data_IF_071356866306
#
_entry.id   IF_071356866306
#
_cell.length_a   1.000
_cell.length_b   1.000
_cell.length_c   1.000
_cell.angle_alpha   90.00
_cell.angle_beta   90.00
_cell.angle_gamma   90.00
#
_symmetry.space_group_name_H-M   'P 1'
#
loop_
_entity.id
_entity.type
_entity.pdbx_description
1 polymer ?
#
# COMPACT_ATOMS: atom_id res chain seq x y z
N UNK A 1 37.02 48.14 -64.35
CA UNK A 1 37.57 47.82 -62.94
C UNK A 1 36.35 47.67 -62.56
N UNK A 2 34.87 47.69 -62.47
CA UNK A 2 34.00 47.45 -61.17
C UNK A 2 32.64 46.16 -61.16
N UNK A 3 33.48 45.29 -62.05
CA UNK A 3 32.65 44.02 -61.98
C UNK A 3 33.29 43.21 -61.05
N UNK A 4 34.31 43.30 -60.17
CA UNK A 4 34.60 41.96 -59.18
C UNK A 4 34.56 42.78 -57.40
N UNK A 5 33.26 43.32 -57.53
CA UNK A 5 32.91 43.74 -55.99
C UNK A 5 31.50 42.68 -55.49
N UNK A 6 30.93 42.15 -56.31
CA UNK A 6 29.48 41.68 -55.86
C UNK A 6 29.37 39.89 -55.82
N UNK A 7 30.72 39.51 -55.31
CA UNK A 7 30.24 38.37 -55.46
C UNK A 7 30.95 37.70 -53.14
N UNK A 8 30.17 38.80 -53.06
CA UNK A 8 30.70 38.73 -51.01
C UNK A 8 29.47 38.30 -50.44
N UNK A 9 28.01 37.87 -50.80
CA UNK A 9 27.57 37.47 -49.86
C UNK A 9 26.24 36.18 -50.45
N UNK A 10 27.25 35.16 -50.04
CA UNK A 10 26.77 33.68 -51.04
C UNK A 10 25.92 33.53 -49.13
N UNK A 11 24.88 33.58 -49.05
CA UNK A 11 24.05 33.15 -48.21
C UNK A 11 24.15 31.83 -48.43
N UNK A 12 24.27 31.13 -46.85
CA UNK A 12 24.03 29.80 -46.58
C UNK A 12 23.13 29.10 -47.48
N UNK A 13 23.56 27.69 -48.49
CA UNK A 13 22.75 27.27 -49.46
C UNK A 13 21.21 26.64 -48.63
N UNK A 14 20.30 27.17 -49.23
CA UNK A 14 18.72 26.85 -49.14
C UNK A 14 18.81 25.44 -48.32
N UNK A 15 19.60 24.72 -48.93
CA UNK A 15 19.76 23.44 -47.95
C UNK A 15 20.11 23.00 -46.58
N UNK A 16 21.05 24.30 -46.34
CA UNK A 16 21.88 23.48 -44.56
C UNK A 16 21.01 24.45 -43.92
N UNK A 17 20.11 25.53 -44.61
CA UNK A 17 19.07 26.17 -43.50
C UNK A 17 18.10 25.22 -43.53
N UNK A 18 17.33 24.49 -44.43
CA UNK A 18 16.51 23.43 -44.21
C UNK A 18 17.13 22.34 -42.92
N UNK A 19 18.02 21.32 -43.37
CA UNK A 19 18.85 20.58 -42.50
C UNK A 19 19.25 21.01 -40.79
N UNK A 20 19.32 22.33 -40.83
CA UNK A 20 19.62 22.80 -39.38
C UNK A 20 17.97 23.21 -38.84
N UNK A 21 17.01 23.35 -39.52
CA UNK A 21 15.75 23.40 -38.98
C UNK A 21 15.42 21.97 -38.77
N UNK A 22 15.61 21.25 -39.44
CA UNK A 22 15.28 19.46 -39.28
C UNK A 22 15.80 19.07 -37.86
N UNK A 23 17.30 19.23 -37.44
CA UNK A 23 17.65 19.02 -36.34
C UNK A 23 17.11 19.81 -35.29
N UNK A 24 16.62 20.71 -35.29
CA UNK A 24 15.95 21.42 -33.89
C UNK A 24 14.78 21.11 -34.13
N UNK A 25 14.04 20.56 -34.78
CA UNK A 25 12.51 20.00 -34.74
C UNK A 25 12.87 18.73 -34.15
N UNK A 26 13.61 17.70 -34.59
CA UNK A 26 14.07 16.59 -33.67
C UNK A 26 14.48 16.92 -32.10
N UNK A 27 15.22 17.74 -32.13
CA UNK A 27 16.11 18.13 -30.71
C UNK A 27 14.53 18.56 -29.85
N UNK A 28 13.91 19.25 -30.79
CA UNK A 28 12.50 19.66 -29.57
C UNK A 28 11.56 18.51 -29.39
N UNK A 29 11.32 17.60 -30.35
CA UNK A 29 10.21 16.45 -30.20
C UNK A 29 10.90 15.42 -29.22
N UNK A 30 12.53 15.30 -29.59
CA UNK A 30 13.05 15.01 -28.07
C UNK A 30 12.88 15.58 -26.77
N UNK A 31 12.60 16.10 -26.54
CA UNK A 31 12.84 17.39 -25.67
C UNK A 31 11.54 17.40 -24.88
N UNK A 32 10.74 17.44 -25.75
CA UNK A 32 9.06 17.33 -25.69
C UNK A 32 8.67 15.87 -24.70
N UNK A 33 9.41 14.86 -25.66
CA UNK A 33 8.98 13.60 -25.15
C UNK A 33 9.19 13.14 -23.90
N UNK A 34 10.86 13.64 -23.58
CA UNK A 34 11.47 13.39 -22.07
C UNK A 34 10.96 14.33 -21.20
N UNK A 35 9.92 15.73 -21.77
CA UNK A 35 9.39 16.43 -20.65
C UNK A 35 7.97 15.66 -20.33
N UNK A 36 7.42 14.75 -21.46
CA UNK A 36 6.15 14.59 -21.08
C UNK A 36 6.34 12.88 -20.17
N UNK A 37 7.72 12.60 -20.33
CA UNK A 37 7.86 11.26 -19.73
C UNK A 37 8.41 11.38 -18.21
N UNK A 38 8.62 12.72 -17.95
CA UNK A 38 8.79 12.82 -16.42
C UNK A 38 7.84 13.22 -15.67
N UNK A 39 6.94 13.96 -16.37
CA UNK A 39 5.74 14.46 -15.88
C UNK A 39 4.82 13.31 -15.46
N UNK A 40 4.29 12.66 -16.87
CA UNK A 40 3.59 11.33 -16.82
C UNK A 40 4.37 10.47 -15.37
N UNK A 41 5.42 10.19 -14.98
CA UNK A 41 6.18 9.32 -14.25
C UNK A 41 6.42 9.56 -12.70
N UNK A 42 5.83 11.73 -12.75
CA UNK A 42 5.57 11.94 -11.34
C UNK A 42 4.30 11.74 -10.94
N UNK A 43 3.65 11.86 -11.79
CA UNK A 43 2.33 11.86 -11.92
C UNK A 43 1.64 10.46 -11.38
N UNK A 44 2.52 9.29 -12.17
CA UNK A 44 1.91 7.64 -11.45
C UNK A 44 2.57 7.70 -10.34
N UNK A 45 3.82 7.85 -10.44
CA UNK A 45 4.19 7.75 -8.73
C UNK A 45 3.62 8.39 -8.04
N UNK A 46 3.23 10.00 -7.83
CA UNK A 46 1.82 10.28 -6.68
C UNK A 46 0.61 9.60 -6.71
N UNK A 47 -0.22 9.12 -7.74
CA UNK A 47 -1.21 8.41 -7.88
C UNK A 47 -1.22 6.61 -7.39
N UNK A 48 -0.30 5.96 -7.11
CA UNK A 48 0.64 4.71 -6.89
C UNK A 48 0.83 5.35 -5.46
N UNK A 49 1.35 5.96 -4.63
CA UNK A 49 1.59 6.38 -3.51
C UNK A 49 -0.10 6.34 -2.50
N UNK A 50 -0.40 7.41 -3.41
CA UNK A 50 -2.21 7.84 -2.97
C UNK A 50 -3.12 6.69 -2.87
N UNK A 51 -2.96 5.62 -3.81
CA UNK A 51 -3.73 4.41 -3.53
C UNK A 51 -3.05 3.45 -2.13
N UNK A 52 -1.25 3.41 -2.20
CA UNK A 52 -0.96 2.61 -1.09
C UNK A 52 -1.54 2.99 0.15
N UNK A 53 -1.57 4.51 0.43
CA UNK A 53 -1.99 5.17 1.71
C UNK A 53 -3.45 5.03 1.57
N UNK A 54 -4.41 5.06 0.53
CA UNK A 54 -5.87 5.11 1.16
C UNK A 54 -5.86 3.63 1.05
N UNK A 55 -5.37 2.53 0.62
CA UNK A 55 -5.54 1.04 1.06
C UNK A 55 -4.96 0.77 2.34
N UNK A 56 -3.77 1.33 3.14
CA UNK A 56 -3.50 1.54 4.70
C UNK A 56 -4.88 2.14 5.77
N UNK A 57 -5.25 3.22 4.98
CA UNK A 57 -6.30 4.29 5.51
C UNK A 57 -7.78 2.83 5.61
N UNK A 58 -7.92 2.58 4.55
CA UNK A 58 -8.77 1.76 4.40
C UNK A 58 -8.84 0.09 5.84
N UNK A 59 -8.00 -0.14 5.63
CA UNK A 59 -7.70 -1.18 6.46
C UNK A 59 -7.81 -0.70 8.27
N UNK A 60 -7.26 0.45 8.10
CA UNK A 60 -6.98 1.35 9.62
C UNK A 60 -8.29 1.19 10.03
N UNK A 61 -9.31 2.10 9.24
CA UNK A 61 -10.76 1.97 9.41
C UNK A 61 -11.31 0.74 9.87
N UNK A 62 -10.98 -0.38 8.83
CA UNK A 62 -11.93 -1.58 9.68
C UNK A 62 -11.59 -2.36 10.61
N UNK A 63 -10.56 -2.07 10.88
CA UNK A 63 -9.82 -2.66 11.73
C UNK A 63 -10.29 -1.91 13.56
N UNK A 64 -10.40 -0.51 13.24
CA UNK A 64 -10.78 0.53 14.06
C UNK A 64 -12.55 0.08 14.31
N UNK A 65 -13.11 -0.11 13.14
CA UNK A 65 -15.04 -0.14 13.63
C UNK A 65 -14.90 -2.08 14.21
N UNK A 66 -14.03 -3.09 13.69
CA UNK A 66 -14.32 -4.31 14.32
C UNK A 66 -14.01 -4.10 16.04
N UNK A 67 -12.90 -3.50 15.73
CA UNK A 67 -12.70 -3.20 17.53
C UNK A 67 -13.74 -2.63 18.23
N UNK A 68 -14.35 -1.38 17.61
CA UNK A 68 -15.41 -0.60 18.75
C UNK A 68 -16.59 -1.49 18.47
N UNK A 69 -17.44 -2.20 17.18
CA UNK A 69 -18.25 -3.67 17.84
C UNK A 69 -17.74 -4.34 18.29
N UNK A 70 -16.57 -4.86 18.40
CA UNK A 70 -16.15 -6.13 19.60
C UNK A 70 -16.15 -5.96 21.17
N UNK A 71 -15.80 -4.38 21.47
CA UNK A 71 -15.84 -3.82 22.66
C UNK A 71 -17.46 -3.34 22.93
N UNK A 72 -18.24 -2.79 22.14
CA UNK A 72 -19.72 -2.65 22.20
C UNK A 72 -20.47 -4.21 22.55
N UNK A 73 -19.97 -5.61 21.57
CA UNK A 73 -20.43 -6.39 21.57
C UNK A 73 -20.11 -7.19 23.40
N UNK A 74 -18.81 -6.70 24.18
CA UNK A 74 -18.79 -7.21 25.11
C UNK A 74 -19.43 -6.47 26.54
N UNK A 75 -19.68 -5.41 26.31
CA UNK A 75 -20.62 -3.89 27.07
C UNK A 75 -21.98 -4.55 26.53
N UNK A 76 -22.88 -4.98 25.88
CA UNK A 76 -23.93 -5.62 25.92
C UNK A 76 -24.24 -6.79 26.45
N UNK A 77 -23.13 -7.73 26.26
CA UNK A 77 -22.77 -8.78 27.08
C UNK A 77 -22.99 -8.69 28.81
N UNK A 78 -22.04 -7.90 29.21
CA UNK A 78 -22.23 -7.60 30.64
C UNK A 78 -23.50 -6.71 30.95
N UNK A 79 -23.95 -5.63 30.06
CA UNK A 79 -25.40 -5.41 30.46
C UNK A 79 -26.47 -6.31 30.39
N UNK A 80 -26.67 -7.31 29.81
CA UNK A 80 -27.18 -8.68 30.13
C UNK A 80 -27.41 -9.38 31.01
N UNK A 81 -25.86 -9.64 31.09
CA UNK A 81 -25.61 -10.41 32.74
C UNK A 81 -26.17 -9.88 33.98
N UNK A 82 -25.44 -8.16 33.75
CA UNK A 82 -26.32 -7.66 35.05
C UNK A 82 -27.51 -7.45 34.82
N UNK A 83 -28.26 -7.35 34.25
CA UNK A 83 -30.11 -7.87 34.24
C UNK A 83 -30.15 -8.85 34.74
N UNK A 84 -29.92 -9.77 34.05
CA UNK A 84 -30.14 -11.85 34.48
C UNK A 84 -30.10 -11.76 35.68
N UNK A 85 -28.53 -11.36 36.16
CA UNK A 85 -28.23 -11.80 37.21
C UNK A 85 -29.44 -10.72 38.32
N UNK A 86 -30.03 -11.29 38.84
CA UNK A 86 -31.25 -10.77 39.78
C UNK A 86 -30.37 -11.33 41.40
N UNK A 87 -30.66 -10.62 41.75
CA UNK A 87 -30.15 -11.59 43.23
C UNK A 87 -31.21 -12.55 43.73
N UNK A 88 -30.84 -13.75 42.84
CA UNK A 88 -31.53 -15.00 43.48
C UNK A 88 -30.87 -16.40 43.50
N UNK A 89 -31.01 -17.03 44.28
CA UNK A 89 -30.28 -18.40 44.69
C UNK A 89 -29.74 -18.90 43.13
N UNK A 90 -29.97 -18.60 42.07
CA UNK A 90 -28.73 -18.84 41.15
C UNK A 90 -27.78 -18.18 40.53
N UNK A 91 -27.14 -16.76 40.77
CA UNK A 91 -26.83 -16.37 40.27
C UNK A 91 -25.27 -16.38 39.66
N UNK A 92 -24.73 -17.73 41.19
CA UNK A 92 -23.53 -18.20 41.03
C UNK A 92 -23.29 -18.99 39.45
N UNK A 93 -24.74 -20.16 39.28
CA UNK A 93 -24.72 -20.56 38.32
C UNK A 93 -24.27 -19.61 36.74
N UNK A 94 -25.13 -18.83 37.17
CA UNK A 94 -25.26 -17.92 35.42
C UNK A 94 -23.71 -17.33 35.58
N UNK A 95 -23.41 -16.45 36.41
CA UNK A 95 -21.98 -15.92 36.21
C UNK A 95 -20.76 -16.73 36.02
N UNK A 96 -20.91 -18.39 36.33
CA UNK A 96 -20.17 -19.24 36.32
C UNK A 96 -20.22 -19.70 34.58
N UNK A 97 -21.19 -19.87 34.39
CA UNK A 97 -21.66 -20.21 32.77
C UNK A 97 -21.28 -18.99 31.68
N UNK A 98 -21.50 -17.89 32.60
CA UNK A 98 -20.75 -16.78 31.75
C UNK A 98 -19.53 -16.26 31.49
N UNK A 99 -18.90 -16.79 32.30
CA UNK A 99 -17.35 -16.59 32.58
C UNK A 99 -16.28 -18.08 31.52
N UNK A 100 -17.61 -19.32 31.66
CA UNK A 100 -16.95 -20.30 30.54
C UNK A 100 -17.02 -20.27 29.20
N UNK A 101 -17.97 -19.25 28.88
CA UNK A 101 -18.39 -18.63 27.59
C UNK A 101 -17.17 -17.73 27.00
N UNK A 102 -17.27 -16.75 27.94
CA UNK A 102 -16.71 -15.44 27.71
C UNK A 102 -14.81 -15.63 27.93
N UNK A 103 -13.98 -16.33 27.62
CA UNK A 103 -12.79 -16.55 27.62
C UNK A 103 -12.23 -15.34 28.43
N UNK A 104 -12.28 -14.01 27.82
CA UNK A 104 -11.77 -12.82 27.88
C UNK A 104 -11.73 -12.27 29.15
N UNK A 105 -12.45 -12.53 29.68
CA UNK A 105 -13.19 -12.22 31.17
C UNK A 105 -12.45 -12.79 32.22
N UNK A 106 -11.64 -12.65 33.60
CA UNK A 106 -11.03 -13.07 34.31
C UNK A 106 -11.70 -12.77 35.14
N UNK A 107 -12.23 -12.29 36.04
CA UNK A 107 -13.82 -12.26 37.25
C UNK A 107 -14.27 -11.12 37.04
N UNK A 108 -15.43 -11.60 37.82
CA UNK A 108 -16.94 -11.03 38.08
C UNK A 108 -16.86 -10.67 39.54
N UNK A 109 -17.05 -9.30 40.18
CA UNK A 109 -17.36 -8.70 41.47
C UNK A 109 -18.98 -8.28 41.52
N UNK A 110 -19.42 -8.95 42.17
CA UNK A 110 -20.67 -8.12 42.91
C UNK A 110 -20.54 -7.47 44.17
N UNK A 111 -21.14 -6.40 43.92
CA UNK A 111 -20.81 -4.91 44.84
C UNK A 111 -21.98 -4.15 45.22
N UNK A 112 -22.33 -5.01 46.65
CA UNK A 112 -23.16 -3.89 47.19
C UNK A 112 -23.87 -2.61 46.86
N UNK A 113 -24.42 -1.37 47.04
CA UNK A 113 -24.50 -0.19 47.41
C UNK A 113 -23.63 0.69 48.22
N UNK A 114 -23.09 0.04 49.40
CA UNK A 114 -22.32 0.56 50.01
C UNK A 114 -20.46 0.54 49.45
N UNK A 115 -20.26 0.13 48.58
CA UNK A 115 -19.23 -0.12 47.98
C UNK A 115 -18.01 -1.32 48.21
N UNK A 116 -19.05 -2.35 49.13
CA UNK A 116 -18.06 -3.62 49.56
C UNK A 116 -18.34 -4.32 48.58
N UNK A 117 -17.60 -5.44 47.88
CA UNK A 117 -17.68 -6.34 46.91
C UNK A 117 -18.33 -7.89 48.15
N UNK A 118 -19.10 -8.40 47.72
CA UNK A 118 -20.34 -9.39 47.94
C UNK A 118 -19.70 -10.79 47.69
N UNK A 119 -19.45 -10.83 46.50
CA UNK A 119 -18.87 -11.70 46.07
C UNK A 119 -17.96 -11.55 44.69
N UNK A 120 -17.06 -12.56 44.32
CA UNK A 120 -16.13 -12.58 43.37
C UNK A 120 -16.59 -13.75 42.63
N UNK A 121 -16.31 -14.21 41.62
CA UNK A 121 -16.14 -15.36 40.60
C UNK A 121 -15.24 -15.04 39.77
N UNK A 122 -14.11 -16.19 39.61
CA UNK A 122 -13.20 -16.29 38.80
C UNK A 122 -13.19 -18.07 38.41
N UNK A 123 -12.47 -17.97 36.82
CA UNK A 123 -12.61 -19.38 36.53
C UNK A 123 -11.31 -20.33 37.13
N UNK A 124 -10.19 -19.27 37.58
CA UNK A 124 -8.70 -20.07 38.05
C UNK A 124 -8.65 -19.95 39.71
N UNK A 125 -8.85 -18.48 39.98
CA UNK A 125 -9.35 -18.99 41.46
C UNK A 125 -10.00 -18.48 42.23
N UNK A 126 -9.87 -19.09 43.66
CA UNK A 126 -11.30 -18.98 45.03
C UNK A 126 -10.84 -18.11 46.02
N UNK A 127 -11.74 -17.06 46.19
CA UNK A 127 -12.14 -16.16 46.63
C UNK A 127 -12.31 -16.31 48.16
N UNK A 128 -12.08 -15.74 49.05
CA UNK A 128 -12.42 -15.84 50.89
C UNK A 128 -13.20 -14.84 51.27
N UNK A 129 -13.97 -14.35 52.00
CA UNK A 129 -14.40 -12.71 52.33
C UNK A 129 -13.30 -12.30 52.43
N UNK A 130 -12.02 -12.72 53.17
CA UNK A 130 -10.68 -11.75 53.31
C UNK A 130 -10.34 -11.51 52.30
N UNK A 131 -10.70 -12.04 51.12
CA UNK A 131 -10.04 -11.62 49.76
C UNK A 131 -11.08 -10.41 49.15
N UNK A 132 -12.23 -10.08 49.72
CA UNK A 132 -13.40 -9.19 49.16
C UNK A 132 -12.82 -7.85 49.31
N UNK A 133 -12.56 -6.52 48.03
CA UNK A 133 -12.32 -5.17 48.09
C UNK A 133 -13.29 -4.46 48.41
N UNK A 134 -13.03 -3.24 48.62
CA UNK A 134 -13.81 -1.86 49.17
C UNK A 134 -13.65 -1.00 47.49
N UNK A 135 -14.78 -0.56 46.96
CA UNK A 135 -15.06 -0.16 46.28
C UNK A 135 -15.48 1.39 46.24
N UNK A 136 -15.84 2.03 47.22
CA UNK A 136 -16.92 2.92 47.43
C UNK A 136 -16.21 4.29 47.05
N UNK A 137 -14.78 4.58 47.17
CA UNK A 137 -14.43 5.97 46.45
C UNK A 137 -14.08 5.73 45.03
N UNK A 138 -13.94 4.34 44.15
CA UNK A 138 -13.74 4.81 42.82
C UNK A 138 -15.01 5.30 41.78
N UNK A 139 -14.30 6.07 40.79
CA UNK A 139 -15.34 6.76 40.14
C UNK A 139 -16.15 5.49 39.36
N UNK A 140 -15.58 4.84 38.50
CA UNK A 140 -16.33 3.08 38.36
C UNK A 140 -17.63 2.94 39.34
N UNK A 141 -17.51 2.50 40.36
CA UNK A 141 -18.62 2.70 41.36
C UNK A 141 -20.14 3.59 41.46
N UNK A 142 -18.74 4.80 41.75
CA UNK A 142 -20.36 5.71 41.58
C UNK A 142 -20.90 5.98 40.44
N UNK A 143 -19.90 6.04 39.17
CA UNK A 143 -21.32 6.00 37.81
C UNK A 143 -22.07 4.86 37.82
N UNK A 144 -21.38 3.41 38.30
CA UNK A 144 -22.54 2.29 37.64
C UNK A 144 -23.41 2.64 39.01
N UNK A 145 -23.40 2.78 39.78
CA UNK A 145 -24.44 3.31 41.52
C UNK A 145 -25.36 4.41 40.84
N UNK A 146 -25.29 4.84 40.63
CA UNK A 146 -26.23 6.09 39.17
C UNK A 146 -27.36 5.31 38.21
N UNK A 147 -26.61 4.49 37.92
CA UNK A 147 -27.33 3.76 36.71
C UNK A 147 -26.89 3.41 35.74
N UNK A 148 -25.46 4.21 35.35
CA UNK A 148 -24.33 3.96 33.70
C UNK A 148 -23.87 2.86 33.88
N UNK A 149 -23.47 2.59 32.97
CA UNK A 149 -22.07 1.80 32.34
C UNK A 149 -21.04 2.69 32.25
N UNK A 150 -19.81 2.23 33.18
CA UNK A 150 -18.66 2.55 33.29
C UNK A 150 -17.96 1.59 32.48
N UNK A 151 -16.84 2.04 31.91
CA UNK A 151 -15.22 1.41 30.81
C UNK A 151 -14.81 2.49 31.51
N UNK A 152 -13.59 1.13 32.40
CA UNK A 152 -11.91 2.02 32.68
C UNK A 152 -11.34 2.52 31.69
N UNK A 153 -10.40 3.14 31.95
CA UNK A 153 -9.21 3.06 31.31
C UNK A 153 -8.25 1.76 30.95
N UNK A 154 -7.27 1.30 30.63
CA UNK A 154 -6.71 0.84 30.51
C UNK A 154 -5.55 0.13 31.29
N UNK A 155 -5.52 -0.44 32.05
CA UNK A 155 -4.37 -0.83 33.06
C UNK A 155 -3.52 -2.28 32.54
N UNK A 156 -2.89 -2.34 33.35
CA UNK A 156 -1.68 -3.72 32.90
C UNK A 156 -1.58 -4.36 34.25
N UNK A 157 -1.30 -5.59 33.89
CA UNK A 157 -1.35 -6.62 34.85
C UNK A 157 0.56 -6.17 35.52
N UNK A 158 0.56 -7.20 36.51
CA UNK A 158 2.09 -7.21 36.46
C UNK A 158 3.31 -7.82 35.43
N UNK A 159 2.65 -8.79 35.31
CA UNK A 159 2.96 -9.07 33.84
C UNK A 159 3.08 -8.63 32.36
N UNK A 160 2.23 -7.29 32.29
CA UNK A 160 2.14 -6.92 31.30
C UNK A 160 0.98 -6.66 30.46
N UNK A 161 0.46 -7.36 30.68
CA UNK A 161 -0.72 -7.85 30.21
C UNK A 161 -2.24 -6.77 30.02
N UNK A 162 -2.35 -6.04 29.21
CA UNK A 162 -3.43 -5.02 29.35
C UNK A 162 -5.03 -5.54 29.62
N UNK A 163 -5.60 -4.52 30.18
CA UNK A 163 -7.19 -5.46 30.63
C UNK A 163 -7.74 -3.65 30.51
N UNK A 164 -9.10 -3.85 30.76
CA UNK A 164 -10.53 -2.93 31.10
C UNK A 164 -11.04 -3.53 32.13
N UNK A 165 -11.69 -2.75 32.91
CA UNK A 165 -12.72 -3.18 33.58
C UNK A 165 -14.26 -2.06 32.97
N UNK A 166 -15.31 -3.54 33.35
CA UNK A 166 -16.55 -2.93 32.73
C UNK A 166 -17.30 -3.08 33.82
N UNK A 167 -18.46 -1.81 34.18
CA UNK A 167 -18.76 -1.76 35.70
C UNK A 167 -20.52 -1.13 35.29
N UNK A 168 -21.30 -2.17 35.74
CA UNK A 168 -22.86 -1.89 35.23
C UNK A 168 -23.75 -1.72 36.37
N UNK A 169 -24.71 -1.40 36.13
CA UNK A 169 -25.61 -1.45 37.29
C UNK A 169 -26.58 -2.80 37.12
N UNK A 170 -27.06 -3.28 38.54
CA UNK A 170 -27.47 -4.82 38.42
C UNK A 170 -28.85 -4.52 39.03
N UNK A 171 -29.83 -4.05 38.60
CA UNK A 171 -31.59 -3.96 38.46
C UNK A 171 -32.13 -4.86 37.40
N UNK A 172 -33.34 -4.88 37.93
CA UNK A 172 -34.46 -5.92 37.40
C UNK A 172 -34.81 -5.22 35.92
N UNK A 173 -35.24 -3.82 36.07
CA UNK A 173 -35.73 -3.48 35.11
C UNK A 173 -34.85 -1.60 34.54
N UNK A 174 -34.92 -1.03 33.41
CA UNK A 174 -33.69 0.12 33.25
C UNK A 174 -33.78 1.46 34.08
N UNK A 175 -35.26 0.99 34.50
CA UNK A 175 -35.86 2.52 35.06
C UNK A 175 -35.73 2.59 36.59
N UNK A 176 -35.52 1.30 37.18
CA UNK A 176 -35.40 0.91 38.53
C UNK A 176 -34.26 1.05 39.35
N UNK A 177 -34.19 1.96 40.04
CA UNK A 177 -32.71 2.02 41.03
C UNK A 177 -31.93 0.76 41.39
N UNK A 178 -30.41 1.26 41.00
CA UNK A 178 -29.27 -0.69 41.33
C UNK A 178 -29.95 -0.84 41.98
N UNK A 179 -29.60 -2.22 42.61
CA UNK A 179 -29.44 -2.94 43.43
C UNK A 179 -28.15 -3.10 44.02
N UNK A 180 -27.00 -3.19 43.08
CA UNK A 180 -26.06 -3.99 43.28
C UNK A 180 -25.56 -3.08 41.98
N UNK A 181 -23.73 -3.19 42.06
CA UNK A 181 -22.73 -3.05 40.74
C UNK A 181 -22.35 -4.78 40.69
N UNK A 182 -22.27 -5.01 39.19
CA UNK A 182 -21.61 -5.25 38.33
C UNK A 182 -20.35 -5.26 37.91
N UNK A 183 -19.32 -5.80 38.48
CA UNK A 183 -17.98 -4.89 37.30
C UNK A 183 -17.17 -6.55 37.37
N UNK A 184 -16.59 -6.45 35.84
CA UNK A 184 -16.07 -7.43 34.89
C UNK A 184 -15.07 -6.87 34.70
N UNK A 185 -13.46 -7.96 34.98
CA UNK A 185 -12.26 -7.15 34.45
C UNK A 185 -11.89 -8.14 32.99
N UNK A 186 -11.87 -7.31 31.90
CA UNK A 186 -11.81 -8.08 30.75
C UNK A 186 -10.16 -7.88 29.75
N UNK A 187 -9.68 -8.50 29.92
CA UNK A 187 -8.59 -9.21 29.42
C UNK A 187 -8.46 -8.25 27.89
N UNK A 188 -7.28 -7.82 27.21
CA UNK A 188 -7.52 -7.43 25.88
C UNK A 188 -6.79 -8.08 25.19
N UNK A 189 -6.26 -9.54 25.70
CA UNK A 189 -5.02 -10.04 24.78
C UNK A 189 -5.93 -11.19 24.05
N UNK A 190 -7.07 -12.10 24.56
CA UNK A 190 -7.63 -12.67 23.33
C UNK A 190 -8.59 -12.21 22.17
N UNK A 191 -8.61 -10.80 22.98
CA UNK A 191 -9.76 -10.07 21.90
C UNK A 191 -9.38 -9.44 20.83
N UNK A 192 -7.62 -9.17 20.56
CA UNK A 192 -7.01 -8.73 19.51
C UNK A 192 -6.21 -9.66 18.67
N UNK A 193 -6.62 -10.96 19.25
CA UNK A 193 -6.01 -11.89 18.14
C UNK A 193 -6.67 -12.05 16.56
N UNK A 194 -8.09 -11.88 16.58
CA UNK A 194 -8.83 -12.16 15.26
C UNK A 194 -8.42 -10.67 14.93
N UNK A 195 -8.36 -9.76 15.07
CA UNK A 195 -8.51 -8.03 14.77
C UNK A 195 -6.93 -8.00 14.18
N UNK A 196 -5.67 -8.51 14.54
CA UNK A 196 -4.37 -8.38 14.30
C UNK A 196 -4.19 -9.53 13.10
N UNK A 197 -5.04 -10.17 13.00
CA UNK A 197 -4.90 -11.39 12.30
C UNK A 197 -3.99 -10.92 10.86
N UNK A 198 -4.77 -9.37 10.37
CA UNK A 198 -5.15 -8.54 9.36
C UNK A 198 -3.20 -8.72 8.45
N UNK A 199 -2.64 -9.43 7.39
CA UNK A 199 -1.40 -8.98 6.92
C UNK A 199 -1.60 -8.12 5.75
N UNK A 200 -1.21 -7.07 5.89
CA UNK A 200 -0.55 -5.64 5.24
C UNK A 200 0.66 -5.71 4.76
N UNK A 201 0.77 -6.42 3.13
CA UNK A 201 1.89 -6.78 2.72
C UNK A 201 2.86 -7.81 3.32
N UNK A 202 3.61 -7.70 3.47
CA UNK A 202 4.93 -8.37 4.10
C UNK A 202 5.55 -7.88 5.02
N UNK A 203 5.57 -6.33 5.32
CA UNK A 203 6.36 -5.91 6.57
C UNK A 203 5.41 -4.60 7.53
N UNK A 204 3.72 -4.92 6.75
CA UNK A 204 2.62 -4.03 7.34
C UNK A 204 2.60 -4.82 8.86
N UNK A 205 2.06 -3.93 9.46
CA UNK A 205 1.23 -3.73 10.67
C UNK A 205 0.33 -3.08 11.26
N UNK A 206 -0.66 -3.84 11.99
CA UNK A 206 -1.49 -2.99 12.86
C UNK A 206 -1.23 -2.86 14.50
N UNK A 207 -1.24 -1.79 14.83
CA UNK A 207 -1.11 -1.85 16.45
C UNK A 207 -2.02 -0.94 17.00
N UNK A 208 -2.78 -1.05 18.48
CA UNK A 208 -3.48 -0.56 19.11
C UNK A 208 -3.18 0.16 20.22
N UNK A 209 -3.42 1.13 20.60
CA UNK A 209 -2.78 2.25 21.67
C UNK A 209 -3.76 2.85 22.45
N UNK A 210 -3.61 2.89 23.78
CA UNK A 210 -4.46 3.09 24.55
C UNK A 210 -4.84 5.24 24.06
N UNK A 211 -5.30 5.64 25.26
CA UNK A 211 -5.64 7.28 24.86
C UNK A 211 -4.69 7.80 25.76
N UNK A 212 -3.56 7.07 26.17
CA UNK A 212 -1.90 7.41 26.67
C UNK A 212 -1.12 7.14 25.80
N UNK A 213 -1.88 6.82 24.26
CA UNK A 213 -0.39 6.14 23.58
C UNK A 213 0.07 5.21 23.80
N UNK A 214 0.20 4.62 25.21
CA UNK A 214 0.38 2.81 25.51
C UNK A 214 -0.14 1.66 24.40
N UNK A 215 0.62 1.21 24.00
CA UNK A 215 0.40 -0.25 23.38
C UNK A 215 -0.11 -0.94 23.78
N UNK A 216 -1.67 -1.23 23.59
CA UNK A 216 -2.08 -2.73 23.84
C UNK A 216 -2.59 -3.45 23.01
N UNK A 217 -2.78 -3.51 22.08
CA UNK A 217 -2.37 -4.74 20.80
C UNK A 217 -1.74 -4.58 20.09
N UNK A 218 -0.52 -5.24 19.50
CA UNK A 218 0.02 -5.76 18.76
C UNK A 218 0.37 -7.07 18.13
N UNK A 219 0.33 -7.44 16.63
CA UNK A 219 0.84 -8.58 16.27
C UNK A 219 2.09 -9.51 16.53
N UNK A 220 2.95 -8.73 17.77
CA UNK A 220 4.07 -8.82 18.20
C UNK A 220 3.77 -8.81 19.73
N UNK A 221 3.15 -10.21 20.42
CA UNK A 221 2.60 -9.48 21.79
C UNK A 221 3.91 -8.79 22.71
N UNK A 222 5.02 -9.57 22.52
CA UNK A 222 6.60 -8.75 23.28
C UNK A 222 6.13 -7.82 23.41
N UNK A 223 5.85 -6.54 22.67
CA UNK A 223 5.84 -5.70 22.44
C UNK A 223 4.97 -4.44 23.65
N UNK A 224 3.61 -5.45 23.38
CA UNK A 224 2.64 -5.01 24.32
C UNK A 224 2.80 -5.10 26.00
N UNK A 225 3.44 -6.44 26.24
CA UNK A 225 4.02 -7.11 27.72
C UNK A 225 5.26 -5.83 28.17
N UNK A 226 6.28 -5.43 27.01
CA UNK A 226 7.39 -4.35 27.25
C UNK A 226 6.51 -2.95 27.62
N UNK A 227 5.60 -2.71 27.57
CA UNK A 227 4.34 -1.23 27.62
C UNK A 227 4.88 -0.07 26.95
N UNK A 228 5.40 -0.66 25.62
CA UNK A 228 5.82 0.35 24.73
C UNK A 228 4.79 1.38 24.83
N UNK A 229 5.41 2.37 24.92
CA UNK A 229 4.51 3.90 24.31
C UNK A 229 4.86 4.70 22.90
N UNK A 230 3.62 4.77 21.77
CA UNK A 230 4.02 5.03 20.68
C UNK A 230 3.84 6.52 20.65
N UNK A 231 3.41 7.53 22.11
CA UNK A 231 2.78 8.57 21.87
C UNK A 231 3.51 9.96 21.08
N UNK A 232 5.28 9.09 21.03
CA UNK A 232 5.85 10.11 20.10
C UNK A 232 5.95 10.10 18.74
N UNK A 233 5.57 8.86 17.79
CA UNK A 233 4.70 9.30 16.79
C UNK A 233 3.48 9.54 16.27
N UNK A 234 3.99 10.02 14.83
CA UNK A 234 2.98 11.08 14.34
C UNK A 234 1.38 10.41 14.56
N UNK A 235 1.58 8.92 14.06
CA UNK A 235 0.66 8.23 14.31
C UNK A 235 -0.36 7.98 15.00
N UNK A 236 0.28 8.07 16.01
CA UNK A 236 -0.51 7.92 17.38
C UNK A 236 -1.11 8.98 18.25
N UNK A 237 -0.36 10.37 17.49
CA UNK A 237 -1.23 11.55 18.23
C UNK A 237 -2.36 11.80 17.60
N UNK A 238 -2.69 11.96 16.73
CA UNK A 238 -3.75 12.26 15.68
C UNK A 238 -5.34 11.57 16.04
N UNK A 239 -4.92 9.91 16.46
CA UNK A 239 -6.20 9.44 16.65
C UNK A 239 -6.61 9.02 18.61
N UNK A 240 -5.45 9.63 18.99
CA UNK A 240 -6.02 9.84 20.54
C UNK A 240 -6.97 10.97 20.78
N UNK A 241 -6.39 11.88 20.33
CA UNK A 241 -7.33 13.15 19.51
C UNK A 241 -8.26 13.59 18.93
N UNK A 242 -9.05 12.39 18.54
CA UNK A 242 -10.41 11.99 17.62
C UNK A 242 -9.96 12.31 16.15
N UNK A 243 -8.73 12.25 15.69
CA UNK A 243 -8.62 12.82 14.37
C UNK A 243 -7.78 11.57 13.17
N UNK A 244 -8.04 11.85 12.00
CA UNK A 244 -7.48 10.89 11.24
C UNK A 244 -6.03 11.20 10.87
N UNK A 245 -4.76 10.75 11.19
CA UNK A 245 -3.31 10.75 10.74
C UNK A 245 -3.49 10.20 9.16
N UNK A 246 -3.44 10.89 7.79
CA UNK A 246 -3.39 10.42 6.58
C UNK A 246 -2.07 9.92 6.13
N UNK A 247 -1.01 9.93 6.84
CA UNK A 247 -0.35 8.98 6.20
C UNK A 247 1.03 9.92 6.05
N UNK A 248 2.25 9.69 6.40
CA UNK A 248 3.35 10.63 5.84
C UNK A 248 4.65 9.44 6.16
N UNK A 249 5.74 9.62 5.74
CA UNK A 249 6.73 9.01 5.76
C UNK A 249 7.42 9.34 7.09
N UNK A 250 7.60 8.50 8.35
CA UNK A 250 8.81 9.11 9.56
C UNK A 250 9.71 7.52 10.08
N UNK A 251 10.35 8.01 11.11
CA UNK A 251 11.10 6.35 11.41
C UNK A 251 9.67 6.22 12.67
N UNK A 252 9.79 5.09 12.70
CA UNK A 252 9.11 3.86 13.74
C UNK A 252 9.53 4.00 15.04
N UNK A 253 9.71 3.41 16.38
CA UNK A 253 10.70 3.76 17.30
C UNK A 253 11.51 2.23 17.12
N UNK A 254 11.71 1.58 16.19
CA UNK A 254 13.29 0.61 15.86
C UNK A 254 14.04 1.33 14.98
N UNK A 255 13.68 2.45 14.26
CA UNK A 255 14.76 3.49 13.60
C UNK A 255 14.17 2.86 11.92
N UNK A 256 13.30 2.36 11.66
CA UNK A 256 13.13 1.80 10.59
C UNK A 256 11.82 3.18 9.39
N UNK A 257 12.38 3.50 8.52
CA UNK A 257 11.63 4.51 7.62
C UNK A 257 10.43 3.86 7.47
N UNK A 258 8.96 3.93 7.58
CA UNK A 258 7.30 3.79 7.34
C UNK A 258 6.69 4.33 6.81
N UNK A 259 5.82 4.22 5.75
CA UNK A 259 4.62 4.80 6.04
C UNK A 259 3.52 4.24 7.27
N UNK A 260 3.13 5.37 7.84
CA UNK A 260 2.14 4.81 8.62
C UNK A 260 0.91 5.61 8.49
N UNK A 261 -0.33 5.41 9.13
CA UNK A 261 -1.64 5.94 8.79
C UNK A 261 -2.26 5.64 10.45
N UNK A 262 -3.23 6.32 11.15
CA UNK A 262 -4.26 6.63 12.24
C UNK A 262 -5.16 6.82 11.81
N UNK A 263 -6.30 5.96 12.92
CA UNK A 263 -7.42 5.93 13.27
C UNK A 263 -8.07 6.02 14.06
N UNK A 264 -8.82 7.12 14.96
CA UNK A 264 -9.42 6.71 16.12
C UNK A 264 -9.85 5.94 16.32
N UNK A 265 -10.06 5.19 17.58
CA UNK A 265 -11.87 4.10 18.24
C UNK A 265 -12.44 5.21 19.08
N UNK A 266 -13.49 5.28 18.57
CA UNK A 266 -14.35 6.83 19.28
C UNK A 266 -14.41 6.36 20.63
N UNK A 267 -15.23 5.41 20.78
CA UNK A 267 -15.89 4.67 22.08
C UNK A 267 -14.94 5.02 23.18
N UNK A 268 -13.33 4.37 22.98
CA UNK A 268 -12.54 4.79 24.01
C UNK A 268 -11.64 5.73 23.95
N UNK A 269 -11.32 6.45 23.30
CA UNK A 269 -10.21 7.58 22.77
C UNK A 269 -8.95 6.61 22.18
N UNK A 270 -9.09 5.76 21.90
CA UNK A 270 -7.90 4.70 21.45
C UNK A 270 -7.15 5.39 20.28
N UNK A 271 -6.37 4.38 19.50
CA UNK A 271 -5.88 4.58 18.39
C UNK A 271 -5.70 3.36 17.93
N UNK A 272 -5.83 3.05 16.25
CA UNK A 272 -5.54 1.82 15.16
C UNK A 272 -4.06 2.72 14.83
N UNK A 273 -3.14 2.00 14.92
CA UNK A 273 -1.81 2.86 13.59
C UNK A 273 -1.63 1.58 12.97
N UNK A 274 -1.51 1.73 11.55
CA UNK A 274 -0.87 0.71 10.64
C UNK A 274 -0.04 1.35 10.48
N UNK A 275 1.42 0.55 10.25
CA UNK A 275 2.60 0.94 9.61
C UNK A 275 2.81 -0.12 8.26
N UNK A 276 3.80 0.66 7.14
CA UNK A 276 4.39 -0.39 6.09
C UNK A 276 5.58 0.16 5.73
N UNK A 277 6.69 -0.87 5.31
CA UNK A 277 7.61 -0.22 5.15
C UNK A 277 8.21 0.89 4.31
N UNK A 278 8.53 1.89 4.11
CA UNK A 278 8.76 2.24 2.81
C UNK A 278 9.20 1.87 1.58
N UNK A 279 10.25 1.15 2.28
CA UNK A 279 11.09 0.16 0.98
C UNK A 279 10.22 -0.54 0.45
N UNK A 280 9.42 -1.68 0.97
CA UNK A 280 8.14 -2.77 0.39
C UNK A 280 6.71 -1.56 -0.31
N UNK A 281 6.60 -1.22 0.24
CA UNK A 281 5.27 0.38 -0.30
C UNK A 281 6.07 0.47 -1.59
N UNK A 282 7.33 1.29 -1.67
CA UNK A 282 7.75 1.82 -3.05
C UNK A 282 8.50 0.92 -3.79
N UNK A 283 8.69 -0.37 -3.13
CA UNK A 283 9.43 -1.16 -4.03
C UNK A 283 8.79 -1.10 -5.67
N UNK A 284 7.29 -1.23 -5.96
CA UNK A 284 6.87 -1.13 -7.35
C UNK A 284 7.03 0.48 -8.06
N UNK A 285 7.25 1.27 -7.45
CA UNK A 285 7.96 2.71 -7.61
C UNK A 285 8.93 2.59 -8.31
N UNK A 286 9.96 1.92 -7.68
CA UNK A 286 11.14 1.63 -8.18
C UNK A 286 11.60 0.71 -9.42
N UNK A 287 10.92 -0.28 -9.80
CA UNK A 287 11.17 -0.91 -10.66
C UNK A 287 10.45 -0.13 -12.13
N UNK A 288 8.98 0.26 -11.62
CA UNK A 288 8.92 1.33 -13.16
C UNK A 288 9.50 2.36 -13.05
N UNK A 289 10.01 3.11 -12.30
CA UNK A 289 11.53 4.04 -12.87
C UNK A 289 12.52 3.26 -13.38
N UNK A 290 12.91 2.12 -13.30
CA UNK A 290 13.31 1.56 -13.91
C UNK A 290 13.45 1.13 -15.25
N UNK A 291 12.47 0.53 -15.44
CA UNK A 291 11.73 0.78 -16.59
C UNK A 291 12.13 1.82 -17.97
N UNK A 292 11.26 2.89 -16.78
CA UNK A 292 11.46 4.38 -17.62
C UNK A 292 12.50 4.97 -18.12
N UNK A 293 13.64 4.57 -17.13
CA UNK A 293 14.82 4.82 -17.53
C UNK A 293 15.57 4.28 -18.62
N UNK A 294 15.31 2.96 -18.45
CA UNK A 294 15.86 1.98 -19.79
C UNK A 294 15.16 2.76 -21.14
N UNK A 295 13.32 2.91 -21.08
CA UNK A 295 13.43 3.62 -22.45
C UNK A 295 13.93 4.78 -22.67
N UNK A 296 13.99 5.27 -21.68
CA UNK A 296 14.49 6.87 -22.31
C UNK A 296 15.90 6.85 -22.80
N UNK A 297 16.60 5.76 -22.13
CA UNK A 297 17.85 5.63 -22.75
C UNK A 297 18.00 4.88 -24.29
N UNK A 298 17.27 3.56 -24.28
CA UNK A 298 16.98 3.09 -25.59
C UNK A 298 16.58 4.12 -26.10
N UNK A 299 15.20 5.11 -26.37
CA UNK A 299 15.05 6.13 -27.55
C UNK A 299 15.91 7.11 -27.34
N UNK A 300 16.82 7.74 -26.59
CA UNK A 300 17.76 8.17 -26.73
C UNK A 300 19.15 8.26 -27.45
N UNK A 301 19.50 6.67 -27.48
CA UNK A 301 20.36 5.69 -28.82
C UNK A 301 19.85 5.61 -30.18
N UNK A 302 18.39 5.25 -30.29
CA UNK A 302 17.80 5.59 -31.33
C UNK A 302 17.72 6.60 -32.30
N UNK A 303 17.41 7.52 -31.72
CA UNK A 303 17.39 8.49 -32.38
C UNK A 303 18.71 8.89 -32.64
N UNK A 304 19.24 8.98 -31.55
CA UNK A 304 21.30 9.21 -31.92
C UNK A 304 21.18 8.31 -33.10
N UNK A 305 21.26 7.06 -33.24
CA UNK A 305 21.75 6.18 -34.53
C UNK A 305 21.01 6.57 -35.91
N UNK A 306 19.37 7.55 -35.80
CA UNK A 306 18.84 7.69 -36.62
C UNK A 306 20.07 9.55 -37.05
N UNK A 307 20.30 10.13 -36.25
CA UNK A 307 20.61 11.20 -36.84
C UNK A 307 22.05 10.99 -37.28
N UNK A 308 22.67 10.44 -36.43
CA UNK A 308 24.44 9.37 -37.10
C UNK A 308 24.05 8.75 -38.84
N UNK A 309 22.87 8.15 -38.86
CA UNK A 309 22.70 7.53 -40.44
C UNK A 309 22.10 8.86 -41.59
N UNK A 310 21.45 9.50 -40.42
CA UNK A 310 21.15 11.04 -41.70
C UNK A 310 22.60 11.96 -42.36
N UNK A 311 23.36 11.42 -41.22
CA UNK A 311 24.83 12.44 -41.48
C UNK A 311 25.57 11.67 -42.31
N UNK A 312 25.99 10.75 -42.44
CA UNK A 312 26.29 9.33 -43.30
C UNK A 312 25.67 9.62 -44.84
N UNK A 313 24.63 9.84 -44.65
CA UNK A 313 23.60 10.04 -46.04
C UNK A 313 23.65 11.16 -46.81
N UNK A 314 23.79 12.20 -45.36
CA UNK A 314 23.97 13.47 -46.19
C UNK A 314 25.60 13.48 -46.91
N UNK A 315 26.45 12.89 -46.11
CA UNK A 315 27.93 12.89 -46.82
C UNK A 315 28.05 12.38 -48.03
N UNK A 316 27.49 10.93 -47.95
CA UNK A 316 27.53 9.98 -49.37
C UNK A 316 26.73 10.77 -50.55
N UNK A 317 25.63 12.15 -50.06
CA UNK A 317 25.11 12.57 -51.10
C UNK A 317 25.79 13.89 -51.50
N UNK A 318 26.82 14.35 -50.45
CA UNK A 318 27.73 14.99 -50.91
C UNK A 318 28.52 14.86 -52.01
N UNK A 319 29.40 13.61 -51.75
CA UNK A 319 30.45 13.39 -52.37
C UNK A 319 29.50 12.65 -54.13
N UNK A 320 28.76 12.36 -53.96
CA UNK A 320 27.82 12.11 -55.23
C UNK A 320 27.59 13.10 -56.12
N UNK A 321 27.04 14.76 -55.56
CA UNK A 321 27.18 15.82 -56.22
C UNK A 321 28.73 16.23 -57.01
N UNK A 322 29.24 16.14 -56.10
CA UNK A 322 31.07 16.29 -56.19
C UNK A 322 31.44 15.22 -57.65
N UNK A 323 30.96 14.08 -57.93
CA UNK A 323 31.34 13.43 -58.85
C UNK A 323 30.45 13.84 -59.97
N UNK A 324 29.25 13.75 -59.39
CA UNK A 324 28.16 14.90 -60.57
C UNK A 324 28.80 15.93 -61.34
N UNK A 325 29.27 16.76 -60.29
CA UNK A 325 29.52 18.24 -61.49
C UNK A 325 31.26 17.64 -62.02
N UNK A 326 31.99 16.67 -61.50
CA UNK A 326 33.27 16.82 -61.95
C UNK A 326 32.86 16.00 -63.49
N UNK A 327 31.87 15.08 -63.89
CA UNK A 327 31.08 14.13 -64.82
C UNK A 327 30.73 15.60 -65.66
N UNK A 328 30.21 15.82 -65.49
CA UNK A 328 29.48 17.39 -66.28
C UNK A 328 30.67 18.44 -66.72
N UNK A 329 31.52 18.52 -66.02
CA UNK A 329 32.89 18.99 -66.72
C UNK A 329 33.37 18.22 -67.55
N UNK A 330 33.95 17.20 -67.64
CA UNK A 330 34.08 16.29 -68.26
C UNK A 330 33.32 15.66 -70.03
N UNK A 331 31.52 15.83 -69.89
CA UNK A 331 31.05 15.76 -70.70
C UNK A 331 31.23 16.27 -71.95
N UNK A 332 31.82 17.37 -72.08
CA UNK A 332 31.97 17.57 -73.66
C UNK A 332 33.26 16.69 -74.09
N UNK A 333 34.05 16.09 -73.89
CA UNK A 333 34.61 14.59 -74.24
C UNK A 333 34.08 13.24 -74.62
N UNK A 334 32.73 13.34 -74.23
CA UNK A 334 31.80 12.12 -74.03
C UNK A 334 30.90 12.09 -74.91
N UNK A 335 30.39 12.35 -76.03
CA UNK A 335 29.75 11.68 -77.46
C UNK A 335 29.71 10.38 -77.22
N UNK A 336 30.72 9.75 -77.06
CA UNK A 336 31.39 8.75 -77.17
C UNK A 336 31.01 7.48 -76.09
N UNK A 337 31.10 7.93 -74.88
CA UNK A 337 30.82 7.40 -73.99
C UNK A 337 29.38 7.19 -73.30
N UNK A 338 28.50 7.82 -74.37
CA UNK A 338 27.23 7.95 -73.39
C UNK A 338 26.61 6.91 -73.61
N UNK A 339 26.93 5.74 -74.73
CA UNK A 339 26.49 4.62 -74.77
C UNK A 339 26.55 3.74 -73.64
N UNK A 340 27.80 3.66 -73.38
CA UNK A 340 28.83 3.19 -72.26
C UNK A 340 27.95 3.34 -70.81
N UNK A 341 27.68 4.67 -70.69
CA UNK A 341 27.24 5.36 -69.34
C UNK A 341 25.60 5.45 -68.90
N UNK A 342 25.09 4.84 -70.28
CA UNK A 342 23.62 4.19 -70.23
C UNK A 342 23.49 2.87 -69.51
N UNK A 343 24.61 2.19 -69.79
CA UNK A 343 24.16 0.40 -69.96
C UNK A 343 24.78 0.11 -68.24
N UNK A 344 25.58 1.51 -68.04
CA UNK A 344 26.23 1.66 -66.79
C UNK A 344 24.77 2.25 -65.35
N UNK A 345 24.49 2.74 -65.80
CA UNK A 345 22.94 3.69 -65.08
C UNK A 345 22.15 2.81 -65.18
N UNK A 346 21.83 1.79 -65.91
CA UNK A 346 20.94 0.57 -66.61
C UNK A 346 21.02 -0.13 -65.12
N UNK A 347 22.25 -1.15 -65.05
CA UNK A 347 22.86 -1.87 -64.57
C UNK A 347 23.04 -0.88 -62.62
N UNK A 348 23.50 0.25 -62.54
CA UNK A 348 23.22 0.50 -61.39
C UNK A 348 21.60 0.68 -60.76
N UNK A 349 20.85 1.20 -61.54
CA UNK A 349 19.27 1.38 -61.36
C UNK A 349 18.77 0.14 -60.77
N UNK A 350 19.19 -1.21 -61.30
CA UNK A 350 18.76 -2.87 -61.22
C UNK A 350 19.29 -2.70 -59.73
N UNK A 351 20.94 -2.74 -59.46
CA UNK A 351 21.41 -2.60 -58.52
C UNK A 351 20.34 -2.09 -57.15
N UNK A 352 20.11 -0.89 -57.36
CA UNK A 352 19.67 0.50 -56.15
C UNK A 352 18.04 -0.47 -56.06
N UNK A 353 17.14 -1.04 -57.34
CA UNK A 353 16.02 -1.43 -56.78
C UNK A 353 16.36 -2.55 -56.27
N UNK A 354 17.04 -3.72 -56.53
CA UNK A 354 16.97 -4.76 -55.95
C UNK A 354 17.77 -4.94 -53.86
N UNK A 355 18.54 -3.71 -54.10
CA UNK A 355 18.65 -3.15 -52.53
C UNK A 355 17.68 -2.74 -51.89
N UNK A 356 16.84 -1.81 -52.43
CA UNK A 356 15.57 -1.31 -52.37
C UNK A 356 14.46 -2.39 -51.70
N UNK A 357 14.33 -3.27 -52.76
CA UNK A 357 14.08 -4.51 -52.11
C UNK A 357 14.42 -5.32 -50.98
N UNK A 358 15.56 -5.53 -51.30
CA UNK A 358 16.23 -6.52 -49.93
C UNK A 358 16.21 -5.15 -49.02
N UNK A 359 16.20 -4.12 -48.52
CA UNK A 359 16.11 -3.07 -47.72
C UNK A 359 14.16 -3.31 -46.88
N UNK A 360 13.66 -3.26 -47.90
CA UNK A 360 12.02 -3.55 -47.74
C UNK A 360 11.67 -4.89 -46.75
N UNK A 361 12.69 -5.83 -47.41
CA UNK A 361 12.20 -7.24 -47.00
C UNK A 361 12.94 -7.14 -45.52
N UNK A 362 14.28 -6.63 -45.57
CA UNK A 362 14.60 -6.56 -43.80
C UNK A 362 13.89 -6.05 -43.08
N UNK A 363 13.35 -4.40 -43.48
CA UNK A 363 12.29 -3.78 -42.22
C UNK A 363 11.06 -4.51 -42.24
N UNK A 364 10.54 -5.26 -43.25
CA UNK A 364 9.61 -6.28 -42.78
C UNK A 364 9.74 -7.16 -42.24
N UNK A 365 11.00 -8.06 -41.95
CA UNK A 365 10.80 -8.70 -41.13
C UNK A 365 11.18 -8.43 -39.67
N UNK A 366 12.08 -7.08 -39.84
CA UNK A 366 12.15 -6.68 -38.29
C UNK A 366 10.70 -6.09 -37.37
N UNK A 367 10.13 -5.52 -38.45
CA UNK A 367 8.83 -5.44 -37.79
C UNK A 367 8.00 -6.85 -37.51
N UNK A 368 8.28 -7.40 -38.03
CA UNK A 368 7.49 -8.76 -37.68
C UNK A 368 8.27 -9.42 -36.66
N UNK A 369 9.34 -9.62 -36.62
CA UNK A 369 10.24 -9.84 -35.04
C UNK A 369 9.54 -8.71 -33.77
N UNK A 370 9.24 -7.98 -34.02
CA UNK A 370 8.79 -6.50 -33.21
C UNK A 370 7.28 -7.00 -33.09
N UNK A 371 6.78 -7.08 -33.69
CA UNK A 371 5.39 -7.25 -33.52
C UNK A 371 5.44 -9.26 -32.71
N UNK A 372 6.36 -9.66 -32.76
CA UNK A 372 6.00 -11.37 -32.22
C UNK A 372 6.43 -10.64 -30.56
N UNK A 373 7.72 -10.28 -30.35
CA UNK A 373 8.02 -10.17 -29.13
C UNK A 373 7.32 -8.98 -28.46
N UNK A 374 6.32 -8.04 -28.96
CA UNK A 374 5.40 -7.63 -28.53
C UNK A 374 4.02 -8.87 -28.02
N UNK A 375 4.20 -9.26 -28.88
CA UNK A 375 2.93 -10.57 -28.45
C UNK A 375 3.08 -11.63 -27.38
N UNK A 376 4.63 -11.85 -27.34
CA UNK A 376 5.02 -12.67 -26.23
C UNK A 376 5.15 -11.63 -24.93
N UNK A 377 5.38 -10.42 -24.84
CA UNK A 377 5.34 -9.66 -23.61
C UNK A 377 3.85 -9.67 -23.32
N UNK A 378 2.95 -9.31 -24.22
CA UNK A 378 1.47 -9.43 -23.83
C UNK A 378 1.19 -11.06 -23.08
N UNK A 379 1.84 -11.81 -23.77
CA UNK A 379 1.00 -13.30 -23.35
C UNK A 379 2.03 -13.46 -21.90
N UNK A 380 3.00 -13.25 -21.44
CA UNK A 380 4.07 -13.25 -20.47
C UNK A 380 2.91 -12.48 -19.67
N UNK A 381 2.49 -10.99 -19.51
CA UNK A 381 1.59 -10.35 -19.32
C UNK A 381 0.12 -10.81 -18.48
N UNK A 382 -0.21 -11.46 -19.57
CA UNK A 382 -1.36 -12.63 -19.35
C UNK A 382 -1.16 -13.62 -18.54
N UNK A 383 0.07 -14.17 -18.67
CA UNK A 383 0.30 -15.31 -17.82
C UNK A 383 0.95 -15.40 -16.44
N UNK A 384 1.24 -13.52 -16.29
CA UNK A 384 1.41 -13.23 -14.89
C UNK A 384 0.93 -12.98 -14.00
N UNK A 385 -0.80 -12.45 -15.11
CA UNK A 385 -1.95 -11.93 -14.25
C UNK A 385 -2.95 -13.13 -13.86
N UNK A 386 -2.58 -13.76 -14.56
CA UNK A 386 -3.34 -15.13 -14.90
C UNK A 386 -2.44 -16.45 -13.72
N UNK A 387 -1.59 -16.22 -13.31
CA UNK A 387 -1.15 -16.63 -12.60
C UNK A 387 -0.90 -16.07 -10.81
N UNK A 388 -1.24 -14.84 -10.77
CA UNK A 388 -1.48 -13.99 -9.84
C UNK A 388 -3.09 -14.19 -9.32
N UNK A 389 -3.96 -14.72 -10.26
CA UNK A 389 -5.17 -14.93 -10.21
C UNK A 389 -5.29 -16.59 -10.12
N UNK A 390 -4.37 -17.47 -10.25
CA UNK A 390 -4.42 -18.95 -9.81
C UNK A 390 -3.82 -19.09 -8.55
N UNK A 391 -2.87 -18.13 -7.81
CA UNK A 391 -2.48 -18.24 -6.71
C UNK A 391 -3.21 -17.34 -5.66
N UNK A 392 -4.35 -16.92 -6.12
CA UNK A 392 -5.96 -16.13 -5.33
C UNK A 392 -6.54 -17.04 -4.87
N UNK A 393 -6.68 -17.98 -6.00
CA UNK A 393 -8.05 -18.94 -6.08
C UNK A 393 -7.29 -20.34 -5.17
N UNK A 394 -6.12 -20.84 -5.42
CA UNK A 394 -5.08 -21.36 -4.85
C UNK A 394 -5.00 -21.54 -2.99
N UNK A 395 -4.94 -19.98 -2.60
CA UNK A 395 -5.10 -19.53 -1.18
C UNK A 395 -5.95 -19.58 -1.20
N UNK A 396 -7.19 -19.30 -1.67
CA UNK A 396 -8.88 -19.83 -1.18
C UNK A 396 -9.11 -20.93 -0.96
N UNK A 397 -8.70 -22.22 -2.13
CA UNK A 397 -8.82 -23.28 -1.68
C UNK A 397 -8.05 -23.59 -0.28
N UNK A 398 -7.03 -23.21 -0.21
CA UNK A 398 -6.15 -23.93 0.65
C UNK A 398 -6.97 -23.54 2.22
N UNK A 399 -7.68 -22.06 2.11
CA UNK A 399 -7.86 -21.78 3.34
C UNK A 399 -9.32 -22.73 3.79
N UNK A 400 -10.09 -22.66 2.17
CA UNK A 400 -11.09 -23.62 2.47
C UNK A 400 -11.16 -24.87 3.20
N UNK A 401 -9.72 -25.76 2.26
CA UNK A 401 -9.14 -26.87 2.60
C UNK A 401 -9.15 -26.94 4.19
N UNK A 402 -8.44 -26.05 5.05
CA UNK A 402 -7.86 -25.75 6.56
C UNK A 402 -8.71 -25.77 7.23
N UNK A 403 -10.04 -24.97 6.73
CA UNK A 403 -11.22 -25.14 7.51
C UNK A 403 -11.86 -26.39 7.59
N UNK A 404 -11.98 -27.23 6.00
CA UNK A 404 -12.59 -28.44 6.51
C UNK A 404 -11.83 -29.58 7.08
N UNK A 405 -10.59 -29.28 7.48
CA UNK A 405 -9.75 -30.04 8.05
C UNK A 405 -10.06 -29.67 9.75
N UNK A 406 -10.24 -28.57 10.11
CA UNK A 406 -10.55 -28.32 11.13
C UNK A 406 -12.19 -28.56 11.74
N UNK A 407 -12.93 -28.94 11.11
CA UNK A 407 -14.22 -29.08 11.13
C UNK A 407 -13.95 -30.68 11.19
N UNK A 408 -13.26 -31.57 10.76
CA UNK A 408 -13.17 -32.67 10.89
C UNK A 408 -12.40 -33.56 11.88
N UNK A 409 -11.82 -32.68 12.87
CA UNK A 409 -11.30 -32.26 13.72
C UNK A 409 -11.73 -32.44 15.39
N UNK A 410 -12.52 -31.41 14.94
CA UNK A 410 -13.66 -31.46 15.74
C UNK A 410 -15.08 -32.54 16.45
N UNK A 411 -15.21 -33.08 14.94
CA UNK A 411 -16.11 -34.54 14.99
C UNK A 411 -15.56 -35.96 15.11
N UNK A 412 -14.28 -35.62 15.62
CA UNK A 412 -13.35 -36.83 16.60
C UNK A 412 -12.83 -36.77 17.60
N UNK A 413 -13.76 -36.02 18.38
CA UNK A 413 -13.52 -36.61 19.96
C UNK A 413 -14.94 -36.22 20.88
#
# INVERSE_FOLDING_TARGET
>A
MEEIRNSGEKGLPRRTLLYSIIALVILGLVAVNIGINLIWLESFVRDLRDRSINYLLSEAKRSSENIEKFIQAEINDIKRLSQDVTISENTEFFISRFLKENPAIKEISIINLNGREEKRYSRKEYFTEKDLRDFAFLEEFEKAKEGQIFISKVDFTPEGEPYIKITAPIRKLEIEKPQAVLRATFYLKGAWEKALEMKIGETGRVSVIDDKGMLIADPDPSRVLEKINLLILPSAKSPISGEIFRGTKYLNEKGIEVFGVGVPIKILKWGVIVEQTTEELEAPIKEIQKLTIIFLVVGTIIIGVLIWLDLILRKADKEVLKRHLIIEGQSKKLEEAKTSLEIRIQARTRELQELAQKLEEQIRERTKELQNKVGELEKFNRLAVGRELKMIELKEEITKLKEQLQDQKHDSK
#
